data_IF_955245980951
#
_entry.id   IF_955245980951
#
_cell.length_a   1.000
_cell.length_b   1.000
_cell.length_c   1.000
_cell.angle_alpha   90.00
_cell.angle_beta   90.00
_cell.angle_gamma   90.00
#
_symmetry.space_group_name_H-M   'P 1'
#
loop_
_entity.id
_entity.type
_entity.pdbx_description
1 polymer ?
#
# COMPACT_ATOMS: atom_id res chain seq x y z
N UNK A 1 1.65 -17.06 5.36
CA UNK A 1 2.43 -15.71 4.26
C UNK A 1 1.92 -15.70 3.13
N UNK A 2 0.35 -15.21 2.76
CA UNK A 2 -0.16 -15.35 1.73
C UNK A 2 -0.77 -14.13 1.19
N UNK A 3 -1.29 -13.44 2.41
CA UNK A 3 -2.21 -12.36 2.34
C UNK A 3 -1.46 -11.02 1.72
N UNK A 4 -0.15 -10.74 2.21
CA UNK A 4 0.80 -9.79 1.74
C UNK A 4 1.14 -9.92 0.58
N UNK A 5 1.11 -10.71 -0.50
CA UNK A 5 1.04 -10.81 -1.88
C UNK A 5 0.20 -10.34 -2.77
N UNK A 6 -0.90 -10.82 -2.43
CA UNK A 6 -2.34 -10.16 -2.69
C UNK A 6 -2.56 -8.64 -2.49
N UNK A 7 -2.08 -7.94 -0.91
CA UNK A 7 -2.29 -6.84 -0.51
C UNK A 7 -1.17 -6.07 -1.85
N UNK A 8 -0.38 -6.64 -2.37
CA UNK A 8 0.88 -5.92 -3.06
C UNK A 8 0.47 -6.04 -4.61
N UNK A 9 -0.41 -7.05 -4.86
CA UNK A 9 -0.96 -6.71 -6.20
C UNK A 9 -2.25 -5.95 -6.16
N UNK A 10 -3.02 -6.07 -5.03
CA UNK A 10 -4.61 -5.02 -5.46
C UNK A 10 -3.66 -3.22 -5.00
N UNK A 11 -2.85 -3.20 -4.03
CA UNK A 11 -1.85 -1.81 -3.83
C UNK A 11 -1.68 -1.14 -5.37
N UNK A 12 -0.95 -2.03 -5.75
CA UNK A 12 -0.27 -1.51 -7.24
C UNK A 12 -1.34 -1.70 -8.20
N UNK A 13 -2.28 -2.32 -8.47
CA UNK A 13 -3.59 -2.37 -9.28
C UNK A 13 -4.02 -0.73 -9.00
N UNK A 14 -4.16 -0.07 -7.84
CA UNK A 14 -4.50 0.83 -7.23
C UNK A 14 -3.90 1.65 -7.28
N UNK A 15 -2.63 1.25 -7.15
CA UNK A 15 -1.46 2.67 -6.44
C UNK A 15 -0.21 2.37 -7.95
N UNK A 16 -0.17 2.68 -9.05
CA UNK A 16 0.23 2.82 -10.21
C UNK A 16 2.10 3.11 -10.11
N UNK A 17 1.89 4.10 -9.41
CA UNK A 17 3.25 4.74 -8.94
C UNK A 17 3.95 4.05 -7.69
N UNK A 18 3.57 2.73 -7.02
CA UNK A 18 3.83 2.33 -6.43
C UNK A 18 4.71 1.03 -6.54
N UNK A 19 6.38 0.68 -6.67
CA UNK A 19 6.58 -0.29 -6.78
C UNK A 19 6.69 -1.27 -6.15
N UNK A 20 7.44 -2.42 -6.80
CA UNK A 20 6.75 -3.49 -5.90
C UNK A 20 8.23 -3.79 -4.41
N UNK A 21 9.16 -3.14 -4.81
CA UNK A 21 10.96 -3.05 -4.30
C UNK A 21 10.35 -2.08 -2.97
N UNK A 22 9.31 -1.01 -3.23
CA UNK A 22 9.40 -0.05 -2.21
C UNK A 22 7.91 -0.73 -1.10
N UNK A 23 7.36 -1.19 -2.00
CA UNK A 23 6.47 -2.55 -1.08
C UNK A 23 6.63 -3.37 -0.91
N UNK A 24 7.91 -4.39 -0.87
CA UNK A 24 8.80 -4.80 -0.37
C UNK A 24 9.84 -4.50 1.03
N UNK A 25 10.11 -3.71 1.17
CA UNK A 25 10.63 -2.55 1.66
C UNK A 25 9.68 -2.06 2.94
N UNK A 26 8.37 -2.12 2.98
CA UNK A 26 7.63 -1.67 3.94
C UNK A 26 7.26 -3.17 4.89
N UNK A 27 7.82 -4.41 3.97
CA UNK A 27 7.67 -5.74 4.72
C UNK A 27 6.05 -6.03 5.59
N UNK A 28 5.07 -5.51 5.33
CA UNK A 28 4.04 -5.63 5.83
C UNK A 28 3.98 -4.32 7.14
N UNK A 29 4.37 -3.50 6.52
CA UNK A 29 4.28 -2.72 8.07
C UNK A 29 3.13 -1.30 7.46
N UNK A 30 2.23 -1.25 7.44
CA UNK A 30 1.11 -0.29 7.16
C UNK A 30 1.41 1.10 6.98
N UNK A 31 2.07 1.54 8.34
CA UNK A 31 2.51 3.09 8.24
C UNK A 31 3.55 3.11 6.85
N UNK A 32 4.58 2.79 6.74
CA UNK A 32 5.53 2.56 5.54
C UNK A 32 4.52 2.72 4.30
N UNK A 33 3.78 1.70 4.04
CA UNK A 33 2.37 2.31 3.07
C UNK A 33 1.77 3.23 2.94
N UNK A 34 1.32 3.64 4.14
CA UNK A 34 0.80 5.03 4.01
C UNK A 34 1.83 6.20 3.64
N UNK A 35 3.01 6.41 4.43
CA UNK A 35 4.10 6.88 3.49
C UNK A 35 4.29 6.96 1.83
N UNK A 36 4.11 5.82 1.37
CA UNK A 36 4.47 5.57 0.36
C UNK A 36 3.65 6.08 -0.82
N UNK A 37 2.23 5.73 -0.34
CA UNK A 37 0.87 6.07 -1.07
C UNK A 37 0.52 7.48 -0.82
N UNK A 38 0.62 8.27 0.55
CA UNK A 38 1.23 10.21 0.63
C UNK A 38 2.06 10.60 -0.29
N UNK A 39 3.69 10.23 -0.48
CA UNK A 39 4.51 10.90 -0.96
C UNK A 39 4.28 10.52 -2.81
N UNK A 40 4.23 8.82 -3.29
CA UNK A 40 3.99 8.82 -4.56
C UNK A 40 2.63 8.94 -5.16
N UNK A 41 1.28 9.59 -4.41
CA UNK A 41 0.26 9.63 -5.08
C UNK A 41 -0.29 11.21 -4.52
N UNK A 42 0.50 11.37 -3.92
CA UNK A 42 -0.04 12.97 -2.99
C UNK A 42 -1.23 12.70 -2.44
N UNK A 43 -2.11 11.89 -1.89
CA UNK A 43 -2.89 11.60 -1.36
C UNK A 43 -2.71 11.96 0.49
N UNK A 44 -4.02 12.62 0.93
CA UNK A 44 -3.82 12.71 2.14
C UNK A 44 -3.58 11.70 2.66
N UNK A 45 -2.92 11.67 4.05
CA UNK A 45 -2.71 10.83 5.62
C UNK A 45 -4.25 10.06 5.47
N UNK A 46 -5.26 10.47 5.53
CA UNK A 46 -6.47 9.48 5.69
C UNK A 46 -6.67 9.04 4.89
N UNK A 47 -6.73 9.35 3.54
CA UNK A 47 -6.99 8.64 1.93
C UNK A 47 -6.25 7.27 1.84
N UNK A 48 -4.59 7.82 1.97
CA UNK A 48 -3.69 6.78 1.73
C UNK A 48 -3.74 5.79 2.78
N UNK A 49 -4.14 6.14 4.18
CA UNK A 49 -5.22 5.21 5.44
C UNK A 49 -5.95 4.20 4.68
N UNK A 50 -7.53 4.91 4.37
CA UNK A 50 -8.45 4.49 4.01
C UNK A 50 -8.26 3.22 2.93
N UNK A 51 -7.21 3.78 2.18
CA UNK A 51 -7.11 2.96 0.52
C UNK A 51 -6.04 1.70 1.08
N UNK A 52 -5.16 1.64 2.03
CA UNK A 52 -4.20 0.69 2.16
C UNK A 52 -4.80 -0.37 3.20
N UNK A 53 -5.71 0.67 3.86
CA UNK A 53 -6.27 -0.63 5.20
C UNK A 53 -7.38 -1.06 4.68
N UNK A 54 -8.09 -0.63 3.60
CA UNK A 54 -9.23 -1.20 2.60
C UNK A 54 -8.66 -2.75 2.01
N UNK A 55 -7.46 -2.21 0.97
CA UNK A 55 -6.87 -3.42 0.23
C UNK A 55 -6.55 -4.38 1.54
N UNK A 56 -5.72 -3.91 3.03
CA UNK A 56 -5.04 -5.38 3.44
C UNK A 56 -6.45 -5.74 4.32
N UNK A 57 -7.64 -4.96 4.55
CA UNK A 57 -9.19 -5.83 4.88
C UNK A 57 -9.48 -6.97 4.44
N UNK A 58 -8.93 -6.44 2.87
CA UNK A 58 -9.73 -7.35 1.75
C UNK A 58 -8.55 -8.34 1.00
N UNK A 59 -7.53 -8.70 1.56
CA UNK A 59 -6.38 -9.24 1.03
C UNK A 59 -6.20 -10.47 1.48
#
# INVERSE_FOLDING_TARGET
>A
MADVEKTRAALRAKFDKITPEEFKNTAGNRDALYKLVVEKHGLSEEEAKKEVDAIFASA
#
